data_IF_788259141395
#
_entry.id   IF_788259141395
#
_cell.length_a   1.000
_cell.length_b   1.000
_cell.length_c   1.000
_cell.angle_alpha   90.00
_cell.angle_beta   90.00
_cell.angle_gamma   90.00
#
_symmetry.space_group_name_H-M   'P 1'
#
loop_
_entity.id
_entity.type
_entity.pdbx_description
1 polymer ?
#
# COMPACT_ATOMS: atom_id res chain seq x y z
N UNK A 1 22.45 29.47 -2.80
CA UNK A 1 21.76 28.47 -2.45
C UNK A 1 21.92 27.17 -2.90
N UNK A 2 22.41 26.46 -2.33
CA UNK A 2 23.30 24.80 -2.47
C UNK A 2 22.32 24.01 -4.02
N UNK A 3 23.12 23.43 -4.55
CA UNK A 3 22.46 22.32 -5.28
C UNK A 3 22.73 21.33 -4.76
N UNK A 4 23.30 20.68 -3.85
CA UNK A 4 23.23 19.48 -2.71
C UNK A 4 22.38 19.51 -1.98
N UNK A 5 21.02 19.98 -1.67
CA UNK A 5 19.81 19.51 -0.84
C UNK A 5 19.28 18.52 -2.02
N UNK A 6 18.76 16.98 -1.52
CA UNK A 6 18.47 15.92 -2.20
C UNK A 6 17.07 16.45 -1.78
N UNK A 7 15.85 16.08 -2.62
CA UNK A 7 14.53 16.01 -2.83
C UNK A 7 14.07 14.60 -1.35
N UNK A 8 13.43 15.59 -0.56
CA UNK A 8 12.91 14.41 0.80
C UNK A 8 11.68 14.09 0.30
N UNK A 9 11.44 13.19 0.03
CA UNK A 9 10.21 12.30 -0.39
C UNK A 9 9.71 11.19 1.11
N UNK A 10 8.39 11.05 0.85
CA UNK A 10 7.36 9.85 1.70
C UNK A 10 6.67 9.39 0.88
N UNK A 11 6.32 8.09 1.42
CA UNK A 11 6.01 7.16 0.40
C UNK A 11 4.22 6.67 1.28
N UNK A 12 3.29 7.13 1.04
CA UNK A 12 2.40 6.68 1.25
C UNK A 12 1.36 5.61 0.64
N UNK A 13 1.39 4.08 1.37
CA UNK A 13 0.73 2.84 0.68
C UNK A 13 -0.28 2.00 1.56
N UNK A 14 -0.62 1.21 1.25
CA UNK A 14 -1.22 0.20 1.57
C UNK A 14 -0.81 -1.31 1.86
N UNK A 15 0.73 -1.54 1.50
CA UNK A 15 1.59 -2.22 1.25
C UNK A 15 1.05 -3.41 0.24
N UNK A 16 0.83 -2.79 -0.69
CA UNK A 16 1.16 -4.01 -1.65
C UNK A 16 2.87 -4.49 -2.31
N UNK A 17 2.38 -4.87 -3.48
CA UNK A 17 3.88 -5.24 -3.64
C UNK A 17 4.54 -4.10 -4.24
N UNK A 18 4.22 -3.32 -4.85
CA UNK A 18 4.47 -2.34 -6.05
C UNK A 18 5.39 -1.17 -5.59
N UNK A 19 4.77 -0.63 -4.04
CA UNK A 19 6.12 -0.02 -3.36
C UNK A 19 7.69 -0.29 -2.85
N UNK A 20 7.29 -1.50 -3.30
CA UNK A 20 8.82 -1.83 -2.88
C UNK A 20 10.10 -1.09 -4.42
N UNK A 21 9.38 -1.76 -5.40
CA UNK A 21 9.80 -1.67 -6.80
C UNK A 21 10.07 -0.13 -6.74
N UNK A 22 9.43 1.07 -6.29
CA UNK A 22 9.11 2.66 -6.27
C UNK A 22 10.44 2.64 -5.16
N UNK A 23 10.51 2.42 -3.65
CA UNK A 23 12.05 2.36 -3.26
C UNK A 23 13.27 2.45 -3.74
N UNK A 24 13.00 0.75 -4.79
CA UNK A 24 14.31 1.17 -5.65
C UNK A 24 14.50 1.69 -6.58
N UNK A 25 13.53 2.38 -7.46
CA UNK A 25 13.42 3.42 -8.58
C UNK A 25 14.13 4.50 -7.59
N UNK A 26 13.18 4.66 -6.90
CA UNK A 26 13.44 6.41 -5.79
C UNK A 26 15.27 6.74 -4.99
N UNK A 27 15.43 5.26 -4.49
CA UNK A 27 17.22 5.27 -4.21
C UNK A 27 18.39 5.13 -5.62
N UNK A 28 17.70 4.92 -6.52
CA UNK A 28 18.45 5.37 -7.92
C UNK A 28 18.89 6.75 -8.42
N UNK A 29 17.60 7.50 -7.87
CA UNK A 29 17.80 9.09 -8.18
C UNK A 29 18.51 10.07 -7.12
N UNK A 30 19.86 10.47 -7.35
CA UNK A 30 20.85 10.41 -6.48
C UNK A 30 20.30 12.35 -6.23
N UNK A 31 19.29 12.40 -6.74
CA UNK A 31 18.65 13.98 -5.93
C UNK A 31 17.25 13.67 -5.32
N UNK A 32 17.45 12.15 -4.94
CA UNK A 32 15.91 12.34 -3.98
C UNK A 32 16.66 11.18 -3.09
N UNK A 33 15.84 11.56 -1.34
CA UNK A 33 15.79 10.49 -0.32
C UNK A 33 14.47 10.62 -0.27
N UNK A 34 14.61 9.03 0.45
CA UNK A 34 13.41 8.84 0.52
C UNK A 34 13.37 8.30 2.10
N UNK A 35 12.09 9.76 3.09
CA UNK A 35 12.45 10.04 4.08
C UNK A 35 11.78 9.46 4.81
N UNK A 36 10.76 8.74 5.05
CA UNK A 36 9.91 7.36 4.78
C UNK A 36 9.15 6.85 4.48
N UNK A 37 8.77 5.82 4.56
CA UNK A 37 7.73 4.45 3.85
C UNK A 37 6.26 4.80 4.88
N UNK A 38 5.06 5.37 4.78
CA UNK A 38 3.78 5.11 5.78
C UNK A 38 2.92 4.15 5.31
N UNK A 39 2.55 3.10 5.58
CA UNK A 39 1.69 1.83 5.79
C UNK A 39 0.27 1.74 6.29
N UNK A 40 -0.69 2.52 5.85
CA UNK A 40 -2.12 2.30 5.99
C UNK A 40 -2.45 1.08 6.27
N UNK A 41 -3.19 0.60 7.53
CA UNK A 41 -3.45 -0.55 8.16
C UNK A 41 -4.83 -1.01 7.91
N UNK A 42 -5.29 0.08 7.90
CA UNK A 42 -7.22 0.28 7.99
C UNK A 42 -7.17 -0.04 6.61
N UNK A 43 -6.94 -1.03 5.95
CA UNK A 43 -7.39 -1.29 4.51
C UNK A 43 -8.99 -1.73 4.65
N UNK A 44 -9.61 -1.82 5.24
CA UNK A 44 -10.88 -2.70 5.04
C UNK A 44 -12.26 -1.57 5.23
N UNK A 45 -12.20 -1.65 4.12
CA UNK A 45 -13.73 -0.68 3.70
C UNK A 45 -14.69 -1.95 4.12
N UNK A 46 -15.32 -2.18 5.46
CA UNK A 46 -16.14 -3.40 5.67
C UNK A 46 -17.73 -3.33 4.76
N UNK A 47 -17.64 -4.20 3.30
CA UNK A 47 -18.96 -3.71 2.39
C UNK A 47 -19.07 -4.68 2.63
N UNK A 48 -20.63 -4.58 2.58
CA UNK A 48 -21.66 -5.47 2.48
C UNK A 48 -21.28 -6.73 1.85
N UNK A 49 -21.45 -7.93 1.80
CA UNK A 49 -21.43 -8.34 0.71
C UNK A 49 -22.81 -8.50 -0.67
N UNK A 50 -23.80 -7.55 -0.37
CA UNK A 50 -24.57 -6.54 -1.49
C UNK A 50 -23.55 -5.79 -2.19
N UNK A 51 -23.01 -5.22 -1.16
CA UNK A 51 -21.65 -3.38 -1.89
C UNK A 51 -21.12 -4.70 -2.81
N UNK A 52 -20.38 -5.88 -2.08
CA UNK A 52 -19.10 -6.81 -3.29
C UNK A 52 -19.40 -7.02 -4.28
N UNK A 53 -20.95 -7.36 -4.35
CA UNK A 53 -21.73 -8.21 -5.67
C UNK A 53 -21.87 -7.41 -6.57
N UNK A 54 -22.57 -6.30 -6.18
CA UNK A 54 -23.04 -4.81 -7.27
C UNK A 54 -21.76 -3.93 -7.85
N UNK A 55 -20.59 -4.70 -6.85
CA UNK A 55 -19.14 -3.56 -7.13
C UNK A 55 -18.42 -4.36 -8.40
N UNK A 56 -18.98 -5.86 -7.57
CA UNK A 56 -17.97 -6.95 -9.49
C UNK A 56 -19.02 -6.75 -10.23
N UNK A 57 -20.20 -6.54 -10.21
CA UNK A 57 -21.53 -6.93 -11.60
C UNK A 57 -20.53 -5.49 -12.33
N UNK A 58 -20.77 -3.96 -11.78
CA UNK A 58 -21.06 -2.98 -11.96
C UNK A 58 -19.03 -2.78 -12.95
N UNK A 59 -18.17 -3.38 -12.37
CA UNK A 59 -16.57 -3.25 -12.77
C UNK A 59 -16.72 -4.51 -14.37
N UNK A 60 -16.97 -5.67 -13.51
CA UNK A 60 -16.39 -6.95 -14.44
C UNK A 60 -17.75 -7.34 -15.42
N UNK A 61 -19.13 -7.16 -14.98
CA UNK A 61 -19.90 -7.41 -15.29
C UNK A 61 -20.76 -8.59 -14.81
N UNK A 62 -21.79 -9.20 -15.30
CA UNK A 62 -22.62 -10.46 -14.71
C UNK A 62 -21.86 -11.99 -14.96
N UNK A 63 -21.34 -11.63 -15.98
CA UNK A 63 -20.95 -13.10 -16.55
C UNK A 63 -19.73 -13.42 -15.61
N UNK A 64 -19.25 -12.94 -15.20
CA UNK A 64 -17.26 -12.68 -14.91
C UNK A 64 -18.17 -12.87 -13.10
N UNK A 65 -18.84 -11.89 -12.88
CA UNK A 65 -19.42 -11.81 -11.24
C UNK A 65 -19.85 -13.42 -11.29
N UNK A 66 -20.60 -13.93 -11.61
CA UNK A 66 -21.40 -15.32 -11.90
C UNK A 66 -20.12 -16.71 -11.68
N UNK A 67 -19.49 -16.23 -12.65
CA UNK A 67 -18.09 -17.72 -12.32
C UNK A 67 -17.46 -17.23 -11.46
N UNK A 68 -16.94 -15.93 -10.46
CA UNK A 68 -16.60 -15.93 -9.47
C UNK A 68 -17.27 -16.53 -8.21
N UNK A 69 -18.14 -16.73 -8.11
CA UNK A 69 -19.46 -17.12 -7.50
C UNK A 69 -19.35 -18.59 -7.69
N UNK A 70 -19.59 -19.23 -8.38
CA UNK A 70 -19.71 -20.63 -9.22
C UNK A 70 -17.78 -21.32 -8.34
N UNK A 71 -16.89 -20.86 -8.78
CA UNK A 71 -15.93 -21.16 -8.68
C UNK A 71 -15.46 -21.16 -6.91
N UNK A 72 -16.62 -20.32 -6.41
CA UNK A 72 -16.47 -20.43 -4.99
C UNK A 72 -17.31 -21.31 -4.29
N UNK A 73 -17.91 -22.47 -4.69
CA UNK A 73 -18.93 -22.84 -4.24
C UNK A 73 -18.32 -24.68 -4.99
N UNK A 74 -17.56 -24.66 -5.99
CA UNK A 74 -16.73 -25.64 -6.20
C UNK A 74 -16.19 -26.05 -5.12
N UNK A 75 -15.47 -25.38 -4.21
CA UNK A 75 -14.45 -25.72 -3.27
C UNK A 75 -13.35 -25.11 -4.10
N UNK A 76 -12.84 -25.44 -5.36
CA UNK A 76 -11.97 -24.97 -5.95
C UNK A 76 -10.89 -23.92 -5.62
N UNK A 77 -11.50 -23.23 -4.65
CA UNK A 77 -11.11 -22.14 -4.28
C UNK A 77 -10.44 -21.58 -2.86
N UNK A 78 -9.87 -23.04 -2.21
CA UNK A 78 -9.16 -22.80 -1.02
C UNK A 78 -7.74 -22.32 -1.20
N UNK A 79 -7.54 -21.15 -2.14
CA UNK A 79 -6.85 -20.18 -2.40
C UNK A 79 -7.12 -18.48 -2.35
N UNK A 80 -8.62 -18.58 -1.51
CA UNK A 80 -8.54 -17.41 -0.68
C UNK A 80 -8.23 -17.08 0.50
N UNK A 81 -7.23 -17.31 0.14
CA UNK A 81 -6.21 -17.19 1.99
C UNK A 81 -6.55 -15.39 1.83
N UNK A 82 -7.90 -14.99 2.15
CA UNK A 82 -8.17 -13.37 2.27
C UNK A 82 -7.11 -12.54 2.21
N UNK A 83 -6.98 -11.72 1.55
CA UNK A 83 -5.73 -11.06 0.68
C UNK A 83 -5.07 -9.97 1.62
N UNK A 84 -5.37 -10.39 3.10
CA UNK A 84 -4.31 -10.09 4.79
C UNK A 84 -3.31 -11.23 4.40
N UNK A 85 -3.43 -12.11 4.40
CA UNK A 85 -2.19 -13.07 3.95
C UNK A 85 -1.22 -13.13 2.90
N UNK A 86 -1.37 -12.07 1.97
CA UNK A 86 -0.94 -11.96 0.35
C UNK A 86 -0.40 -10.17 1.05
N UNK A 87 -1.19 -9.96 1.66
CA UNK A 87 -0.57 -8.11 2.18
C UNK A 87 -0.01 -8.38 3.66
N UNK A 88 0.20 -9.29 4.47
CA UNK A 88 1.21 -9.06 5.49
C UNK A 88 2.40 -9.72 5.15
N UNK A 89 2.62 -10.89 3.68
CA UNK A 89 3.84 -11.35 3.04
C UNK A 89 4.40 -9.79 2.24
N UNK A 90 3.67 -9.15 1.87
CA UNK A 90 3.85 -7.80 0.91
C UNK A 90 4.51 -6.80 1.86
N UNK A 91 3.87 -6.88 3.04
CA UNK A 91 4.56 -5.53 4.37
C UNK A 91 5.75 -5.98 4.61
N UNK A 92 5.94 -7.60 4.76
CA UNK A 92 7.14 -8.02 5.41
C UNK A 92 8.40 -7.64 4.10
N UNK A 93 8.52 -7.80 3.45
CA UNK A 93 9.46 -7.60 1.80
C UNK A 93 9.09 -6.11 1.67
N UNK A 94 8.02 -5.31 1.99
CA UNK A 94 8.51 -3.92 2.11
C UNK A 94 9.56 -3.16 3.44
N UNK A 95 9.04 -3.99 4.78
CA UNK A 95 10.02 -3.93 5.97
C UNK A 95 11.50 -4.08 5.11
N UNK A 96 11.85 -5.55 4.64
CA UNK A 96 12.90 -6.06 4.44
C UNK A 96 13.52 -4.89 3.06
N UNK A 97 13.21 -4.94 2.62
CA UNK A 97 13.84 -3.61 1.69
C UNK A 97 13.79 -2.18 2.11
N UNK A 98 13.06 -1.31 2.65
CA UNK A 98 13.21 0.04 3.45
C UNK A 98 14.28 -0.36 4.52
N UNK A 99 14.61 -1.41 5.42
CA UNK A 99 15.64 -2.01 6.23
C UNK A 99 16.94 -1.86 5.09
N UNK A 100 17.22 -2.86 4.22
CA UNK A 100 18.03 -2.77 3.64
C UNK A 100 18.80 -1.14 3.26
N UNK A 101 17.97 -0.09 2.87
CA UNK A 101 18.12 1.09 2.72
C UNK A 101 18.08 2.04 3.53
N UNK A 102 18.35 1.49 5.16
CA UNK A 102 17.93 2.43 6.31
C UNK A 102 16.50 3.15 6.10
N UNK A 103 15.47 3.28 5.52
CA UNK A 103 14.31 3.86 5.34
C UNK A 103 13.73 3.54 6.57
N UNK A 104 13.11 4.54 7.14
CA UNK A 104 12.22 4.39 8.56
C UNK A 104 10.87 3.52 7.12
N UNK A 105 10.13 2.84 8.13
CA UNK A 105 8.68 2.24 8.09
C UNK A 105 7.43 2.34 9.05
N UNK A 106 7.07 3.47 8.58
CA UNK A 106 5.84 3.31 9.96
C UNK A 106 4.74 2.67 9.28
N UNK A 107 3.81 2.35 10.41
CA UNK A 107 2.28 1.28 10.66
C UNK A 107 1.40 2.15 10.80
N UNK A 108 0.51 2.65 10.34
CA UNK A 108 -0.21 4.05 10.77
C UNK A 108 -1.85 3.20 10.52
N UNK A 109 -2.85 3.58 11.56
CA UNK A 109 -3.58 2.89 11.48
C UNK A 109 -4.92 3.95 10.22
N UNK A 110 -5.33 5.27 10.18
CA UNK A 110 -5.31 5.54 9.58
C UNK A 110 -4.74 7.14 8.92
N UNK A 111 -4.48 8.03 7.75
CA UNK A 111 -3.71 9.20 7.49
C UNK A 111 -4.40 10.46 8.08
N UNK A 112 -5.45 10.10 8.02
CA UNK A 112 -6.80 11.57 8.94
C UNK A 112 -6.30 11.39 10.16
N UNK A 113 -5.79 10.57 11.05
CA UNK A 113 -5.51 11.04 12.44
C UNK A 113 -4.34 11.77 12.56
N UNK A 114 -4.77 12.32 13.77
CA UNK A 114 -3.56 13.82 14.03
C UNK A 114 -2.37 13.14 14.48
N UNK A 115 -1.87 12.07 15.09
CA UNK A 115 -1.05 11.22 15.68
C UNK A 115 -0.12 11.09 13.90
N UNK A 116 -0.68 10.31 13.21
CA UNK A 116 -0.42 9.74 11.34
C UNK A 116 0.19 11.24 11.12
N UNK A 117 -0.80 12.33 10.96
CA UNK A 117 -0.17 13.55 10.17
C UNK A 117 1.37 14.15 10.71
N UNK A 118 1.10 14.35 12.24
CA UNK A 118 2.31 14.27 13.74
C UNK A 118 3.43 13.81 12.98
N UNK A 119 3.23 12.38 12.86
CA UNK A 119 4.36 11.34 12.22
C UNK A 119 4.66 12.05 10.88
N UNK A 120 3.72 11.65 9.90
CA UNK A 120 4.50 12.32 8.68
C UNK A 120 5.21 13.69 8.21
N UNK A 121 4.40 14.85 9.49
CA UNK A 121 4.74 15.83 9.09
C UNK A 121 6.81 15.99 9.77
N UNK A 122 6.83 15.30 10.95
CA UNK A 122 8.06 15.24 11.06
C UNK A 122 9.25 14.28 10.33
N UNK A 123 8.75 13.93 9.32
CA UNK A 123 9.48 13.37 8.17
C UNK A 123 10.32 14.65 7.59
N UNK A 124 9.52 15.62 7.51
CA UNK A 124 10.08 17.30 7.03
C UNK A 124 10.18 16.75 5.84
N UNK A 125 9.62 16.38 5.02
CA UNK A 125 9.37 15.85 3.31
C UNK A 125 8.55 16.94 2.83
N UNK A 126 9.54 16.87 1.26
CA UNK A 126 9.26 18.23 0.33
C UNK A 126 7.91 17.52 -0.22
N UNK A 127 7.87 16.48 -0.86
CA UNK A 127 6.69 15.44 -1.80
C UNK A 127 6.57 14.47 -0.55
N UNK A 128 5.12 14.17 -1.11
CA UNK A 128 4.28 12.55 -0.66
C UNK A 128 4.25 12.42 -1.89
N UNK A 129 4.22 10.49 -1.87
CA UNK A 129 4.48 9.91 -3.14
C UNK A 129 3.22 9.09 -2.79
N UNK A 130 2.11 8.89 -3.04
CA UNK A 130 0.79 8.13 -3.14
C UNK A 130 0.74 7.03 -3.71
N UNK A 131 0.85 5.76 -3.46
CA UNK A 131 1.06 4.27 -4.32
C UNK A 131 0.38 3.40 -4.03
N UNK A 132 -0.37 3.04 -4.74
CA UNK A 132 -1.34 1.61 -4.19
C UNK A 132 -2.52 1.95 -3.40
N UNK A 133 -2.76 3.25 -3.28
CA UNK A 133 -4.18 3.71 -2.23
C UNK A 133 -5.35 3.51 -3.07
#
# INVERSE_FOLDING_TARGET
>A
MGLDRRLRVIILTHGGAGPCMLIEQLARVASVEVAGVFVETDIVRNYSLREKIKRSIRYDGYPATAWKLARKLVGAGEMADNGVGAIENNRERLREAAAARGIPLHLVTNYHTEKAMALMRSADADLGVVYGT
#
